data_IF_655997154096
#
_entry.id   IF_655997154096
#
_cell.length_a   1.000
_cell.length_b   1.000
_cell.length_c   1.000
_cell.angle_alpha   90.00
_cell.angle_beta   90.00
_cell.angle_gamma   90.00
#
_symmetry.space_group_name_H-M   'P 1'
#
loop_
_entity.id
_entity.type
_entity.pdbx_description
1 polymer ?
#
# COMPACT_ATOMS: atom_id res chain seq x y z
N UNK A 1 -13.69 10.86 6.84
CA UNK A 1 -13.88 10.82 7.93
C UNK A 1 -13.16 9.38 8.33
N UNK A 2 -13.13 8.28 7.77
CA UNK A 2 -11.90 6.97 8.14
C UNK A 2 -10.85 6.92 7.92
N UNK A 3 -10.65 7.81 7.23
CA UNK A 3 -8.76 8.03 7.06
C UNK A 3 -8.59 8.70 8.42
N UNK A 4 -8.71 9.50 9.10
CA UNK A 4 -8.74 10.25 10.48
C UNK A 4 -8.99 9.08 11.46
N UNK A 5 -9.97 8.25 11.23
CA UNK A 5 -10.39 7.31 12.29
C UNK A 5 -9.34 5.94 12.16
N UNK A 6 -8.98 6.09 11.00
CA UNK A 6 -8.06 4.63 10.93
C UNK A 6 -6.65 5.15 11.21
N UNK A 7 -6.50 6.39 10.88
CA UNK A 7 -4.74 7.10 11.32
C UNK A 7 -4.69 7.65 12.52
N UNK A 8 -6.01 8.00 13.42
CA UNK A 8 -5.57 8.13 14.90
C UNK A 8 -5.95 6.55 15.36
N UNK A 9 -6.76 5.45 15.14
CA UNK A 9 -6.53 4.20 15.71
C UNK A 9 -6.06 2.97 15.66
N UNK A 10 -4.95 3.17 14.81
CA UNK A 10 -3.87 2.52 14.71
C UNK A 10 -2.64 3.42 15.03
N UNK A 11 -2.58 4.54 15.20
CA UNK A 11 -1.97 5.31 16.07
C UNK A 11 -1.86 5.15 17.22
N UNK A 12 -3.00 5.02 18.17
CA UNK A 12 -3.22 4.68 19.33
C UNK A 12 -2.88 3.45 19.75
N UNK A 13 -2.73 2.03 18.87
CA UNK A 13 -2.73 1.28 18.87
C UNK A 13 -1.09 0.91 19.55
N UNK A 14 -0.23 1.78 18.46
CA UNK A 14 1.14 1.46 18.23
C UNK A 14 2.00 2.49 19.27
N UNK A 15 1.22 3.35 20.26
CA UNK A 15 2.26 4.66 20.84
C UNK A 15 3.98 4.13 21.16
N UNK A 16 4.05 5.15 20.89
CA UNK A 16 5.84 5.36 20.59
C UNK A 16 7.16 3.61 20.84
N UNK A 17 6.81 3.03 19.50
CA UNK A 17 7.13 2.02 19.25
C UNK A 17 8.57 1.92 19.72
N UNK A 18 9.09 0.94 20.75
CA UNK A 18 9.97 0.41 20.93
C UNK A 18 11.54 0.35 20.40
N UNK A 19 12.05 0.54 20.48
CA UNK A 19 13.51 0.47 19.63
C UNK A 19 14.58 -0.82 19.43
N UNK A 20 13.59 -1.81 20.32
CA UNK A 20 14.09 -3.62 20.24
C UNK A 20 13.53 -4.42 19.14
N UNK A 21 14.46 -5.38 19.68
CA UNK A 21 13.73 -6.68 18.01
C UNK A 21 12.47 -6.63 17.91
N UNK A 22 11.47 -6.59 19.51
CA UNK A 22 10.30 -6.72 19.37
C UNK A 22 9.51 -5.40 18.81
N UNK A 23 10.17 -4.15 18.76
CA UNK A 23 9.45 -3.41 18.18
C UNK A 23 10.17 -3.12 16.56
N UNK A 24 10.95 -4.26 16.00
CA UNK A 24 11.24 -4.28 14.78
C UNK A 24 9.67 -5.11 14.18
N UNK A 25 9.26 -5.71 14.89
CA UNK A 25 7.93 -6.69 14.13
C UNK A 25 7.09 -5.46 14.48
N UNK A 26 6.56 -4.59 16.01
CA UNK A 26 5.71 -3.88 15.73
C UNK A 26 5.47 -3.22 14.81
N UNK A 27 6.78 -2.38 13.98
CA UNK A 27 6.79 -1.38 13.02
C UNK A 27 6.29 -1.85 11.63
N UNK A 28 6.51 -3.33 11.57
CA UNK A 28 6.36 -4.28 10.58
C UNK A 28 4.61 -4.60 10.49
N UNK A 29 4.42 -5.09 11.41
CA UNK A 29 2.82 -5.17 11.79
C UNK A 29 1.93 -4.15 11.74
N UNK A 30 2.47 -2.85 11.60
CA UNK A 30 1.76 -1.45 11.93
C UNK A 30 1.87 -1.16 10.02
N UNK A 31 3.01 -1.04 9.47
CA UNK A 31 3.05 -1.02 8.21
C UNK A 31 2.07 -2.23 7.26
N UNK A 32 1.98 -3.24 7.53
CA UNK A 32 1.01 -4.23 6.79
C UNK A 32 -0.35 -3.76 7.42
N UNK A 33 -0.43 -3.51 8.45
CA UNK A 33 -1.44 -3.46 8.66
C UNK A 33 -2.48 -2.53 8.26
N UNK A 34 -1.55 -1.28 8.23
CA UNK A 34 -2.16 0.26 7.86
C UNK A 34 -1.80 -0.03 5.92
N UNK A 35 -1.27 -0.81 5.87
CA UNK A 35 -1.29 -1.19 3.87
C UNK A 35 -2.58 -1.64 3.71
N UNK A 36 -2.86 -2.91 4.73
CA UNK A 36 -4.26 -3.85 4.29
C UNK A 36 -5.66 -2.74 5.03
N UNK A 37 -5.67 -1.52 5.42
CA UNK A 37 -6.91 -0.71 6.65
C UNK A 37 -6.97 0.07 5.19
N UNK A 38 -6.11 0.83 4.67
CA UNK A 38 -5.70 1.53 3.58
C UNK A 38 -6.96 0.87 2.38
N UNK A 39 -6.08 0.06 1.25
CA UNK A 39 -6.90 -1.05 0.44
C UNK A 39 -8.43 -1.29 0.51
N UNK A 40 -8.24 -2.19 2.22
CA UNK A 40 -10.13 -2.51 2.08
C UNK A 40 -10.85 -1.46 2.37
N UNK A 41 -10.63 0.17 2.78
CA UNK A 41 -11.35 1.43 2.86
C UNK A 41 -11.45 1.48 1.08
N UNK A 42 -11.04 1.14 0.57
CA UNK A 42 -11.22 1.65 -1.26
C UNK A 42 -12.27 0.59 -1.79
N UNK A 43 -12.76 -0.37 -1.43
CA UNK A 43 -13.40 -1.27 -1.33
C UNK A 43 -15.35 -0.64 -1.25
N UNK A 44 -15.42 0.44 -0.50
CA UNK A 44 -16.41 1.34 -0.49
C UNK A 44 -16.93 2.13 -1.36
N UNK A 45 -16.07 2.68 -2.69
CA UNK A 45 -15.72 2.84 -3.96
C UNK A 45 -16.37 2.64 -4.54
N UNK A 46 -16.51 0.81 -4.60
CA UNK A 46 -17.26 -0.08 -5.29
C UNK A 46 -18.57 0.10 -6.33
N UNK A 47 -19.48 0.46 -5.22
CA UNK A 47 -21.11 0.47 -5.53
C UNK A 47 -21.22 1.90 -6.21
N UNK A 48 -20.09 2.91 -6.09
CA UNK A 48 -20.41 3.81 -6.81
C UNK A 48 -19.31 3.79 -8.62
N UNK A 49 -18.48 3.78 -8.68
CA UNK A 49 -18.74 3.09 -9.79
C UNK A 49 -19.05 1.98 -10.81
N UNK A 50 -20.05 0.80 -9.76
CA UNK A 50 -20.72 0.34 -10.95
C UNK A 50 -21.96 1.21 -11.37
N UNK A 51 -22.49 1.85 -10.33
CA UNK A 51 -23.42 3.15 -10.53
C UNK A 51 -22.95 3.81 -11.97
N UNK A 52 -21.51 4.77 -11.99
CA UNK A 52 -21.07 5.59 -12.67
C UNK A 52 -21.20 4.74 -14.05
N UNK A 53 -20.60 3.13 -13.75
CA UNK A 53 -20.95 2.67 -15.46
C UNK A 53 -22.00 2.55 -15.85
N UNK A 54 -23.23 1.90 -15.14
CA UNK A 54 -24.51 2.26 -15.78
C UNK A 54 -24.84 3.70 -16.53
N UNK A 55 -24.35 4.67 -15.88
CA UNK A 55 -24.82 5.74 -16.42
C UNK A 55 -23.70 5.97 -17.83
N UNK A 56 -22.68 5.87 -17.69
CA UNK A 56 -21.49 5.66 -18.75
C UNK A 56 -22.44 5.09 -20.02
N UNK A 57 -22.58 3.85 -19.87
CA UNK A 57 -22.84 3.07 -20.64
C UNK A 57 -23.95 3.32 -21.37
N UNK A 58 -25.43 4.39 -20.65
CA UNK A 58 -26.44 4.91 -21.47
C UNK A 58 -26.11 5.96 -22.10
N UNK A 59 -25.04 7.07 -22.07
CA UNK A 59 -24.71 8.25 -22.15
C UNK A 59 -23.50 7.96 -23.39
N UNK A 60 -22.72 7.20 -23.52
CA UNK A 60 -21.48 6.47 -24.56
C UNK A 60 -22.83 5.55 -25.73
N UNK A 61 -24.23 5.44 -25.44
CA UNK A 61 -24.86 4.59 -26.49
C UNK A 61 -25.47 5.87 -26.92
N UNK A 62 -25.85 7.22 -26.74
CA UNK A 62 -26.61 8.52 -27.21
C UNK A 62 -25.36 9.07 -27.72
N UNK A 63 -24.26 8.97 -27.91
CA UNK A 63 -23.11 9.81 -28.52
C UNK A 63 -23.02 10.77 -27.56
N UNK A 64 -23.21 11.08 -26.21
CA UNK A 64 -23.17 11.99 -25.84
C UNK A 64 -21.61 12.95 -25.57
N UNK A 65 -20.57 11.77 -25.18
CA UNK A 65 -19.38 12.31 -25.16
C UNK A 65 -18.69 10.56 -25.11
N UNK A 66 -17.27 10.82 -25.78
CA UNK A 66 -16.23 9.39 -25.77
C UNK A 66 -15.91 8.83 -23.98
N UNK A 67 -15.97 8.38 -24.04
CA UNK A 67 -15.38 7.13 -23.21
C UNK A 67 -14.06 7.83 -22.06
N UNK A 68 -12.98 8.16 -23.42
CA UNK A 68 -11.58 8.37 -23.16
C UNK A 68 -11.43 9.56 -22.23
N UNK A 69 -12.68 10.85 -23.07
CA UNK A 69 -12.86 12.16 -22.48
C UNK A 69 -13.39 12.18 -20.93
N UNK A 70 -14.17 11.25 -20.95
CA UNK A 70 -14.60 11.09 -19.37
C UNK A 70 -14.00 10.52 -17.72
N UNK A 71 -13.25 9.79 -18.22
CA UNK A 71 -12.37 8.79 -17.52
C UNK A 71 -10.73 9.80 -17.30
N UNK A 72 -10.75 10.35 -18.36
CA UNK A 72 -9.37 11.60 -18.50
C UNK A 72 -9.70 12.54 -17.28
N UNK A 73 -10.68 12.91 -17.14
CA UNK A 73 -11.62 14.44 -16.33
C UNK A 73 -11.93 13.96 -14.99
N UNK A 74 -11.91 12.18 -14.81
CA UNK A 74 -12.51 12.25 -14.15
C UNK A 74 -11.41 11.60 -12.70
N UNK A 75 -9.90 11.13 -13.42
CA UNK A 75 -9.02 10.75 -13.20
C UNK A 75 -8.05 12.34 -12.63
N UNK A 76 -7.97 13.57 -13.53
CA UNK A 76 -7.81 14.47 -12.73
C UNK A 76 -8.19 14.75 -11.22
N UNK A 77 -9.36 14.78 -11.08
CA UNK A 77 -10.26 15.25 -10.17
C UNK A 77 -10.28 14.24 -8.98
N UNK A 78 -9.70 13.15 -9.29
CA UNK A 78 -9.74 12.06 -7.82
C UNK A 78 -8.01 12.24 -7.71
N UNK A 79 -7.10 12.38 -8.54
CA UNK A 79 -6.26 12.62 -8.48
C UNK A 79 -5.49 13.44 -7.13
N UNK A 80 -6.09 15.27 -7.17
CA UNK A 80 -6.12 15.67 -6.19
C UNK A 80 -6.53 15.25 -4.77
N UNK A 81 -7.50 14.62 -4.96
CA UNK A 81 -8.71 14.07 -3.63
C UNK A 81 -8.12 13.21 -3.05
N UNK A 82 -7.75 11.96 -3.47
CA UNK A 82 -6.61 11.10 -2.63
C UNK A 82 -5.57 10.95 -2.55
N UNK A 83 -4.55 12.23 -2.41
CA UNK A 83 -3.34 13.06 -2.09
C UNK A 83 -4.16 13.62 -0.83
N UNK A 84 -4.97 13.81 -0.64
CA UNK A 84 -5.66 14.70 0.72
C UNK A 84 -5.76 13.80 1.28
N UNK A 85 -6.67 12.51 0.81
CA UNK A 85 -6.97 11.54 2.29
C UNK A 85 -5.42 10.83 2.91
N UNK A 86 -4.74 11.00 1.70
CA UNK A 86 -3.24 10.41 1.99
C UNK A 86 -2.89 10.85 2.96
N UNK A 87 -2.66 11.94 3.09
CA UNK A 87 -2.10 13.34 3.81
C UNK A 87 -3.18 13.15 5.48
N UNK A 88 -4.18 12.95 5.66
CA UNK A 88 -5.01 12.54 6.38
C UNK A 88 -4.86 11.71 7.47
N UNK A 89 -4.74 10.83 6.23
CA UNK A 89 -3.90 9.09 7.20
C UNK A 89 -2.95 9.13 7.61
N UNK A 90 -1.92 9.84 7.23
CA UNK A 90 -0.33 9.81 7.39
C UNK A 90 -0.01 10.89 8.42
N UNK A 91 -0.98 11.68 8.44
CA UNK A 91 -0.05 12.98 9.75
C UNK A 91 -0.55 12.46 10.97
N UNK A 92 -1.70 11.99 11.42
CA UNK A 92 -2.25 11.76 12.97
C UNK A 92 -0.75 10.26 13.36
N UNK A 93 -1.00 9.48 12.41
CA UNK A 93 -0.19 7.76 12.27
C UNK A 93 1.18 8.28 12.37
N UNK A 94 1.52 9.31 11.75
CA UNK A 94 2.69 9.53 11.77
C UNK A 94 3.72 9.67 13.26
N UNK A 95 3.00 10.63 13.44
CA UNK A 95 3.36 11.85 14.84
C UNK A 95 3.08 10.88 15.84
N UNK A 96 1.84 10.21 15.80
CA UNK A 96 1.33 9.44 17.30
C UNK A 96 2.44 8.08 17.42
N UNK A 97 2.81 7.53 16.11
CA UNK A 97 3.46 6.34 16.59
C UNK A 97 5.30 6.92 16.30
N UNK A 98 5.11 7.96 16.50
CA UNK A 98 6.89 8.27 16.57
C UNK A 98 8.03 7.81 15.71
N UNK A 99 7.67 7.64 14.29
CA UNK A 99 8.57 7.66 12.84
C UNK A 99 9.76 8.51 12.98
N UNK A 100 10.29 8.05 12.40
CA UNK A 100 11.68 8.97 11.70
C UNK A 100 11.25 10.35 11.83
N UNK A 101 11.93 11.75 12.79
CA UNK A 101 11.66 12.83 12.65
C UNK A 101 12.11 13.53 11.19
N UNK A 102 12.92 13.10 10.37
CA UNK A 102 13.01 13.72 9.00
C UNK A 102 11.81 13.73 8.54
N UNK A 103 11.63 15.02 7.80
CA UNK A 103 10.77 15.95 7.03
C UNK A 103 10.57 15.07 5.63
N UNK A 104 11.86 14.56 5.15
CA UNK A 104 11.82 13.80 4.06
C UNK A 104 11.56 11.82 3.96
N UNK A 105 11.31 12.31 5.04
CA UNK A 105 10.91 10.67 5.16
C UNK A 105 9.75 10.68 5.95
N UNK A 106 8.92 11.60 6.55
CA UNK A 106 7.43 12.13 6.53
C UNK A 106 6.77 12.09 4.77
N UNK A 107 7.75 13.00 4.11
CA UNK A 107 7.28 13.34 2.62
C UNK A 107 6.76 11.94 2.15
N UNK A 108 8.43 11.24 2.08
CA UNK A 108 8.45 9.81 0.88
C UNK A 108 7.03 8.90 1.78
N UNK A 109 7.25 8.93 3.43
CA UNK A 109 5.91 8.62 3.97
C UNK A 109 4.40 8.59 2.86
N UNK A 110 4.22 9.02 3.17
CA UNK A 110 2.87 10.37 2.79
C UNK A 110 2.63 9.86 1.13
N UNK A 111 4.03 10.21 0.52
CA UNK A 111 3.95 9.63 -1.11
C UNK A 111 3.84 8.17 -1.37
N UNK A 112 4.43 7.27 -0.42
CA UNK A 112 3.70 5.93 -0.76
C UNK A 112 2.56 5.47 -0.46
N UNK A 113 1.67 6.54 0.82
CA UNK A 113 0.59 6.42 1.06
C UNK A 113 -0.53 6.50 0.01
N UNK A 114 -0.06 7.53 -0.25
CA UNK A 114 -1.41 8.11 -1.58
C UNK A 114 -0.90 7.24 -2.97
N UNK A 115 0.73 6.94 -2.96
CA UNK A 115 0.63 5.55 -3.96
C UNK A 115 -0.31 4.08 -3.81
N UNK A 116 -0.41 3.94 -2.64
CA UNK A 116 -1.15 3.09 -1.86
C UNK A 116 -2.64 2.80 -2.33
N UNK A 117 -3.24 4.40 -1.99
CA UNK A 117 -4.60 4.50 -2.41
C UNK A 117 -4.98 4.67 -3.59
N UNK A 118 -4.04 4.95 -4.69
CA UNK A 118 -4.17 5.31 -6.08
C UNK A 118 -4.23 3.20 -6.46
N UNK A 119 -3.18 3.01 -6.44
CA UNK A 119 -3.27 1.52 -6.48
C UNK A 119 -4.67 0.74 -6.41
N UNK A 120 -4.82 0.90 -5.02
CA UNK A 120 -6.15 -0.09 -4.27
C UNK A 120 -7.31 1.08 -5.03
N UNK A 121 -7.44 1.98 -5.31
CA UNK A 121 -8.41 2.43 -6.53
C UNK A 121 -8.42 1.63 -7.82
N UNK A 122 -7.20 1.73 -7.89
CA UNK A 122 -7.22 1.17 -9.89
C UNK A 122 -7.30 -0.53 -9.93
N UNK A 123 -7.50 -1.16 -8.90
CA UNK A 123 -7.46 -2.30 -8.52
C UNK A 123 -9.24 -2.60 -7.96
N UNK A 124 -9.28 -2.01 -7.19
CA UNK A 124 -11.00 -1.82 -7.04
C UNK A 124 -12.08 -2.02 -8.27
N UNK A 125 -11.63 -0.51 -9.37
CA UNK A 125 -11.95 0.10 -10.38
C UNK A 125 -11.95 -1.28 -11.51
N UNK A 126 -10.95 -2.26 -11.54
CA UNK A 126 -10.46 -2.63 -12.70
C UNK A 126 -11.85 -4.21 -12.57
N UNK A 127 -11.62 -4.73 -11.04
CA UNK A 127 -12.78 -5.48 -10.40
C UNK A 127 -14.18 -5.39 -10.74
N UNK A 128 -14.63 -4.09 -10.63
CA UNK A 128 -15.71 -3.58 -10.95
C UNK A 128 -16.40 -3.84 -12.35
N UNK A 129 -15.49 -3.73 -13.48
CA UNK A 129 -15.31 -3.84 -14.46
C UNK A 129 -16.24 -5.37 -15.05
N UNK A 130 -15.23 -6.36 -14.32
CA UNK A 130 -15.72 -7.60 -14.23
C UNK A 130 -16.68 -8.02 -13.58
N UNK A 131 -16.73 -7.69 -12.62
CA UNK A 131 -18.32 -8.12 -11.58
C UNK A 131 -19.44 -7.73 -12.80
N UNK A 132 -20.60 -8.42 -12.48
CA UNK A 132 -21.64 -8.05 -13.18
C UNK A 132 -22.44 -7.12 -11.84
N UNK A 133 -22.05 -6.85 -10.70
CA UNK A 133 -23.07 -7.13 -9.35
C UNK A 133 -22.46 -6.64 -8.07
N UNK A 134 -22.60 -5.72 -6.63
CA UNK A 134 -22.18 -5.21 -5.92
C UNK A 134 -21.59 -7.02 -5.40
N UNK A 135 -22.49 -7.82 -4.74
CA UNK A 135 -22.36 -8.68 -3.71
C UNK A 135 -20.92 -9.47 -4.62
N UNK A 136 -21.27 -9.64 -5.66
CA UNK A 136 -19.98 -10.47 -6.54
C UNK A 136 -18.79 -10.02 -6.79
N UNK A 137 -18.66 -8.67 -7.05
CA UNK A 137 -17.54 -7.57 -7.13
C UNK A 137 -17.00 -8.15 -5.61
N UNK A 138 -17.83 -7.55 -4.44
CA UNK A 138 -16.91 -7.22 -3.27
C UNK A 138 -16.37 -8.57 -3.00
N UNK A 139 -17.11 -9.64 -3.42
CA UNK A 139 -16.17 -10.77 -2.75
C UNK A 139 -15.56 -11.04 -3.51
N UNK A 140 -15.01 -10.98 -5.04
CA UNK A 140 -13.71 -10.96 -5.72
C UNK A 140 -12.84 -10.23 -5.24
N UNK A 141 -13.23 -8.67 -4.75
CA UNK A 141 -11.94 -7.64 -4.18
C UNK A 141 -11.66 -8.20 -2.48
N UNK A 142 -12.33 -8.86 -2.13
CA UNK A 142 -12.34 -9.54 -0.70
C UNK A 142 -11.18 -10.50 -0.78
N UNK A 143 -11.74 -11.53 -2.14
CA UNK A 143 -10.90 -12.77 -2.49
C UNK A 143 -9.66 -12.09 -2.83
N UNK A 144 -9.50 -11.55 -3.61
CA UNK A 144 -8.07 -11.08 -4.51
C UNK A 144 -7.33 -9.92 -3.07
N UNK A 145 -7.85 -9.27 -2.28
CA UNK A 145 -7.24 -8.39 -1.32
C UNK A 145 -6.43 -9.51 -0.11
N UNK A 146 -7.82 -10.32 0.37
CA UNK A 146 -6.65 -11.57 1.17
C UNK A 146 -5.73 -12.67 0.76
N UNK A 147 -5.78 -12.90 -0.76
CA UNK A 147 -4.86 -13.58 -1.24
C UNK A 147 -3.37 -12.95 -1.33
N UNK A 148 -3.61 -11.58 -1.73
CA UNK A 148 -2.43 -10.52 -1.74
C UNK A 148 -1.58 -10.13 -0.58
N UNK A 149 -2.81 -10.38 0.42
CA UNK A 149 -2.32 -9.97 1.77
C UNK A 149 -0.78 -10.93 2.55
N UNK A 150 -1.78 -12.49 1.80
CA UNK A 150 -0.88 -13.78 1.91
C UNK A 150 0.42 -13.76 1.93
N UNK A 151 0.44 -13.83 0.64
CA UNK A 151 1.74 -13.28 -0.37
C UNK A 151 2.47 -12.16 -0.57
N UNK A 152 2.51 -11.09 0.69
CA UNK A 152 2.80 -10.08 0.93
C UNK A 152 4.41 -9.99 1.15
N UNK A 153 4.70 -11.31 2.00
CA UNK A 153 6.28 -11.18 2.81
C UNK A 153 5.89 -11.14 3.97
N UNK A 154 4.54 -10.63 4.51
CA UNK A 154 4.11 -10.26 5.95
C UNK A 154 4.35 -11.53 6.59
N UNK A 155 3.37 -12.41 6.66
CA UNK A 155 3.08 -13.60 6.82
C UNK A 155 3.86 -15.22 6.63
N UNK A 156 4.17 -14.88 5.55
CA UNK A 156 5.28 -15.66 4.93
C UNK A 156 6.47 -15.26 4.13
N UNK A 157 7.76 -15.43 4.80
CA UNK A 157 8.74 -14.81 4.23
C UNK A 157 9.04 -15.58 2.98
N UNK A 158 9.82 -14.49 1.98
CA UNK A 158 9.66 -15.44 0.25
C UNK A 158 10.68 -16.43 0.21
N UNK A 159 11.47 -16.86 1.54
CA UNK A 159 12.41 -17.91 1.22
C UNK A 159 11.85 -19.43 1.08
N UNK A 160 10.51 -18.69 2.33
CA UNK A 160 9.67 -20.63 2.97
C UNK A 160 8.68 -20.28 1.54
N UNK A 161 8.74 -19.70 0.64
CA UNK A 161 7.45 -20.02 -0.05
C UNK A 161 7.48 -20.90 -1.41
N UNK A 162 6.78 -21.41 -1.35
CA UNK A 162 7.08 -22.76 -2.69
C UNK A 162 7.32 -22.21 -3.80
N UNK A 163 8.20 -22.85 -4.82
CA UNK A 163 8.39 -22.32 -6.45
C UNK A 163 7.17 -22.29 -6.91
N UNK A 164 6.10 -23.07 -6.94
CA UNK A 164 5.08 -22.89 -7.93
C UNK A 164 4.21 -21.57 -6.97
N UNK A 165 3.88 -21.19 -6.05
CA UNK A 165 3.60 -19.93 -5.68
C UNK A 165 4.35 -19.02 -5.33
N UNK A 166 5.51 -18.90 -6.25
CA UNK A 166 6.36 -17.61 -6.14
C UNK A 166 5.91 -16.60 -7.19
N UNK A 167 5.00 -17.06 -7.94
CA UNK A 167 4.65 -15.86 -8.82
C UNK A 167 3.76 -15.16 -8.02
N UNK A 168 2.64 -15.36 -7.00
CA UNK A 168 2.22 -14.85 -6.62
C UNK A 168 2.58 -13.66 -5.50
N UNK A 169 4.07 -13.89 -5.60
CA UNK A 169 4.49 -13.16 -4.16
C UNK A 169 4.87 -11.67 -5.22
N UNK A 170 5.35 -12.29 -6.55
CA UNK A 170 5.76 -11.01 -7.32
C UNK A 170 4.59 -10.14 -8.09
N UNK A 171 3.29 -10.64 -8.12
CA UNK A 171 1.73 -10.51 -8.41
C UNK A 171 1.37 -9.67 -7.43
N UNK A 172 1.59 -9.43 -6.28
CA UNK A 172 0.86 -8.95 -5.28
C UNK A 172 0.80 -7.84 -5.27
N UNK A 173 0.14 -6.89 -4.67
CA UNK A 173 0.00 -5.55 -5.05
C UNK A 173 0.60 -4.96 -3.29
N UNK A 174 0.56 -5.37 -2.58
CA UNK A 174 1.06 -5.37 -0.81
C UNK A 174 2.63 -5.79 -0.68
N UNK A 175 3.34 -6.02 -1.76
CA UNK A 175 4.80 -6.25 -1.21
C UNK A 175 5.13 -5.38 -1.68
N UNK A 176 5.12 -4.02 -2.92
CA UNK A 176 5.79 -3.26 -3.34
C UNK A 176 6.00 -2.40 -2.16
N UNK A 177 4.78 -1.74 -1.60
CA UNK A 177 4.38 -0.50 -0.72
C UNK A 177 4.96 -1.04 0.71
N UNK A 178 4.92 -1.70 1.16
CA UNK A 178 5.11 -2.72 2.37
C UNK A 178 6.80 -2.75 2.11
N UNK A 179 7.52 -3.18 1.16
CA UNK A 179 9.01 -3.22 1.06
C UNK A 179 9.54 -1.32 0.85
N UNK A 180 8.51 -0.82 0.26
CA UNK A 180 8.87 0.87 0.42
C UNK A 180 8.82 1.26 2.14
N UNK A 181 7.95 0.71 2.55
CA UNK A 181 7.56 1.45 3.99
C UNK A 181 8.71 1.21 5.10
N UNK A 182 9.25 -0.16 5.00
CA UNK A 182 10.37 -0.64 5.77
C UNK A 182 11.49 0.12 4.97
N UNK A 183 11.35 0.33 3.54
CA UNK A 183 12.98 1.02 3.45
C UNK A 183 12.83 2.33 4.12
N UNK A 184 11.26 2.97 4.02
CA UNK A 184 12.20 4.20 4.40
C UNK A 184 12.38 4.42 5.98
N UNK A 185 11.68 3.85 6.81
CA UNK A 185 12.00 4.08 8.12
C UNK A 185 13.44 3.04 8.44
N UNK A 186 13.96 2.35 8.13
CA UNK A 186 15.15 1.44 8.36
C UNK A 186 16.34 2.43 7.46
N UNK A 187 16.04 3.24 6.13
CA UNK A 187 16.91 3.96 5.35
C UNK A 187 18.07 4.48 6.70
N UNK A 188 17.01 5.35 7.34
CA UNK A 188 17.78 6.70 7.97
C UNK A 188 18.56 6.17 9.22
N UNK A 189 17.75 5.44 10.06
CA UNK A 189 18.25 4.56 10.85
C UNK A 189 19.35 3.16 10.85
N UNK A 190 20.05 3.29 9.50
CA UNK A 190 20.67 2.25 9.01
C UNK A 190 21.86 1.61 9.81
N UNK A 191 22.07 2.60 10.87
CA UNK A 191 23.68 2.29 11.85
C UNK A 191 22.84 2.31 13.34
N UNK A 192 21.75 2.22 13.50
CA UNK A 192 21.17 2.35 15.11
C UNK A 192 21.30 0.51 15.35
N UNK A 193 21.60 0.61 16.40
CA UNK A 193 21.37 -0.67 16.69
C UNK A 193 20.13 -0.87 17.79
N UNK A 194 19.58 -2.00 16.95
CA UNK A 194 18.20 -2.42 17.75
C UNK A 194 18.12 -3.89 19.05
N UNK A 195 19.20 -4.18 18.86
CA UNK A 195 19.29 -5.23 19.58
C UNK A 195 21.14 -5.08 20.35
N UNK A 196 21.51 -5.08 21.61
CA UNK A 196 22.34 -5.48 21.90
C UNK A 196 22.85 -6.67 22.69
N UNK A 197 24.16 -7.27 22.63
CA UNK A 197 24.61 -8.25 23.67
C UNK A 197 25.39 -7.52 24.38
N UNK A 198 24.70 -7.68 25.72
CA UNK A 198 25.69 -7.22 26.98
C UNK A 198 26.82 -8.30 27.29
N UNK A 199 28.17 -8.26 26.43
CA UNK A 199 29.13 -9.37 27.05
C UNK A 199 30.02 -8.39 27.47
N UNK A 200 31.02 -8.84 28.71
CA UNK A 200 31.89 -8.09 29.44
C UNK A 200 32.88 -7.19 29.18
N UNK A 201 32.94 -6.99 28.06
CA UNK A 201 33.73 -6.17 27.32
C UNK A 201 33.38 -5.39 26.14
N UNK A 202 33.11 -6.12 25.28
CA UNK A 202 32.13 -5.58 23.99
C UNK A 202 30.95 -4.94 23.58
N UNK A 203 30.27 -4.31 23.25
CA UNK A 203 28.66 -3.73 22.98
C UNK A 203 28.60 -4.39 22.00
N UNK A 204 28.77 -5.57 21.14
CA UNK A 204 28.22 -6.12 19.75
C UNK A 204 26.93 -5.61 19.72
N UNK A 205 26.36 -5.21 18.47
CA UNK A 205 25.10 -5.10 17.84
C UNK A 205 24.69 -6.36 17.32
N UNK A 206 23.65 -7.18 17.51
CA UNK A 206 23.10 -8.32 17.05
C UNK A 206 21.94 -8.34 15.87
N UNK A 207 21.57 -6.80 16.12
CA UNK A 207 20.31 -6.49 15.21
C UNK A 207 20.81 -4.85 14.44
N UNK A 208 21.19 -4.66 13.39
CA UNK A 208 20.87 -3.03 13.08
C UNK A 208 20.01 -2.97 11.63
N UNK A 209 19.82 -2.08 11.53
CA UNK A 209 18.49 -1.87 10.64
C UNK A 209 18.90 -2.15 8.82
N UNK A 210 20.32 -2.56 8.99
CA UNK A 210 20.53 -3.19 7.95
C UNK A 210 20.53 -4.84 7.36
N UNK A 211 20.36 -5.20 9.24
CA UNK A 211 20.78 -6.47 8.76
C UNK A 211 18.78 -6.95 8.43
N UNK A 212 17.73 -5.85 8.98
CA UNK A 212 16.42 -6.09 8.82
C UNK A 212 15.91 -6.13 7.19
N UNK A 213 17.03 -4.54 6.68
CA UNK A 213 16.73 -4.67 5.14
C UNK A 213 17.21 -6.53 4.30
N UNK A 214 18.31 -6.89 4.45
CA UNK A 214 19.19 -7.61 4.42
C UNK A 214 18.10 -8.92 4.62
N UNK A 215 17.83 -9.02 5.85
CA UNK A 215 16.61 -10.88 5.87
C UNK A 215 15.70 -10.63 5.11
N UNK A 216 14.97 -9.18 4.52
CA UNK A 216 14.54 -9.57 3.66
C UNK A 216 14.79 -9.59 1.97
N UNK A 217 16.02 -9.48 1.80
CA UNK A 217 16.46 -8.80 0.22
C UNK A 217 16.22 -7.94 -0.09
N UNK A 218 16.24 -6.92 0.69
CA UNK A 218 16.16 -5.30 0.36
C UNK A 218 17.36 -4.82 0.46
N UNK A 219 18.31 -5.49 0.04
CA UNK A 219 19.91 -4.95 0.16
C UNK A 219 20.43 -3.63 -0.84
N UNK A 220 19.30 -3.72 -1.58
CA UNK A 220 19.90 -2.36 -2.37
C UNK A 220 18.87 -1.41 -2.10
N UNK A 221 18.70 -0.27 -2.98
CA UNK A 221 18.03 0.83 -2.92
C UNK A 221 17.12 0.72 -4.09
N UNK A 222 15.97 -0.08 -4.25
CA UNK A 222 15.11 -0.62 -4.66
C UNK A 222 14.03 0.42 -4.39
N UNK A 223 14.50 1.33 -4.03
CA UNK A 223 12.71 2.90 -3.41
C UNK A 223 12.27 3.06 -5.36
N UNK A 224 12.97 3.14 -6.16
CA UNK A 224 12.88 3.90 -7.45
C UNK A 224 12.08 2.74 -8.03
N UNK A 225 12.99 1.66 -7.84
CA UNK A 225 11.74 0.37 -8.19
C UNK A 225 10.41 0.01 -7.63
N UNK A 226 10.58 0.20 -7.04
CA UNK A 226 9.51 -0.62 -6.56
C UNK A 226 7.99 1.02 -6.56
N UNK A 227 8.62 1.71 -6.35
CA UNK A 227 8.25 2.73 -6.76
C UNK A 227 7.37 2.70 -7.86
N UNK A 228 8.31 2.75 -8.99
CA UNK A 228 7.85 2.32 -10.56
C UNK A 228 6.76 1.28 -10.53
N UNK A 229 7.08 -0.07 -9.66
CA UNK A 229 6.31 -1.02 -9.98
C UNK A 229 4.61 -0.73 -9.36
N UNK A 230 4.87 0.07 -8.34
CA UNK A 230 3.43 0.58 -7.44
C UNK A 230 2.74 1.23 -8.56
N UNK A 231 3.45 2.57 -9.23
CA UNK A 231 2.98 3.42 -10.37
C UNK A 231 2.52 2.47 -11.53
N UNK A 232 3.12 2.01 -12.09
CA UNK A 232 3.23 0.49 -13.48
C UNK A 232 2.21 0.41 -13.10
N UNK A 233 1.56 -0.48 -12.13
CA UNK A 233 1.16 -1.46 -11.75
C UNK A 233 -0.63 -0.63 -11.68
N UNK A 234 -0.78 0.58 -11.22
CA UNK A 234 -1.51 1.40 -11.09
C UNK A 234 -2.72 2.06 -12.56
N UNK A 235 -1.23 2.26 -13.18
CA UNK A 235 -1.30 2.90 -14.75
C UNK A 235 -1.62 1.77 -15.56
N UNK A 236 -1.03 0.78 -15.20
CA UNK A 236 -1.95 -0.41 -16.35
C UNK A 236 -3.14 -1.05 -16.31
N UNK A 237 -3.85 -1.02 -14.99
CA UNK A 237 -5.50 -1.50 -14.59
C UNK A 237 -6.15 -0.26 -15.76
N UNK A 238 -5.90 1.56 -15.70
CA UNK A 238 -6.12 2.50 -15.82
C UNK A 238 -5.91 2.18 -17.74
N UNK A 239 -5.14 1.68 -18.16
CA UNK A 239 -5.28 1.43 -20.06
C UNK A 239 -5.75 0.40 -19.83
N UNK A 240 -6.12 -0.87 -19.45
CA UNK A 240 -7.12 -1.86 -19.56
C UNK A 240 -8.55 -1.65 -19.90
N UNK A 241 -8.56 -0.58 -18.49
CA UNK A 241 -10.04 -0.05 -18.69
C UNK A 241 -10.46 0.63 -19.82
N UNK A 242 -9.57 1.74 -20.27
CA UNK A 242 -9.94 2.44 -21.60
C UNK A 242 -9.81 1.64 -22.49
N UNK A 243 -9.40 0.44 -22.70
CA UNK A 243 -9.35 -0.91 -24.04
C UNK A 243 -10.50 -1.69 -23.72
N UNK A 244 -11.09 -2.09 -23.04
CA UNK A 244 -12.64 -2.38 -22.49
C UNK A 244 -13.30 -1.63 -23.00
N UNK A 245 -13.68 -0.48 -22.95
CA UNK A 245 -15.04 0.12 -22.76
C UNK A 245 -14.80 1.22 -24.20
N UNK A 246 -13.95 0.74 -25.21
CA UNK A 246 -14.03 1.29 -26.39
C UNK A 246 -14.46 -0.36 -27.58
#
# INVERSE_FOLDING_TARGET
>A
MQALVGGFGLGSVYVKVRKDEGGVAERLGLFAFSLSFLLSSTVEALPIYLQERQVLMKEASRGAYRVSSYLIANTIIFFPFLFIVAILFSVPLYWIVGLNPSASAFGFFTFVVWLIVLMASSLVLFLSVISPDFISGNSLICTVLGAFFLFSGYFIPREFIPKYWLFMYYVSLYRYPLDCLVINEYWSERNECFSRRVGNDLSDCLLTGTDVLKRRGLDKDTRRMNVSAVTSSGCTTADILTTMVN
#
